data_IF_435218275133
#
_entry.id   IF_435218275133
#
_cell.length_a   1.000
_cell.length_b   1.000
_cell.length_c   1.000
_cell.angle_alpha   90.00
_cell.angle_beta   90.00
_cell.angle_gamma   90.00
#
_symmetry.space_group_name_H-M   'P 1'
#
loop_
_entity.id
_entity.type
_entity.pdbx_description
1 polymer ?
#
# COMPACT_ATOMS: atom_id res chain seq x y z
N UNK A 1 -25.30 7.82 -0.35
CA UNK A 1 -26.39 6.12 -0.21
C UNK A 1 -25.48 5.64 -1.48
N UNK A 2 -24.49 3.96 -1.21
CA UNK A 2 -24.54 3.80 -1.83
C UNK A 2 -25.31 2.44 -2.91
N UNK A 3 -24.74 2.58 -3.99
CA UNK A 3 -25.69 1.30 -4.87
C UNK A 3 -25.22 0.26 -4.66
N UNK A 4 -25.52 -0.36 -3.70
CA UNK A 4 -25.06 -2.09 -3.31
C UNK A 4 -25.51 -3.09 -5.06
N UNK A 5 -26.55 -2.53 -5.36
CA UNK A 5 -27.36 -3.38 -6.62
C UNK A 5 -25.56 -3.24 -7.64
N UNK A 6 -25.06 -2.55 -7.65
CA UNK A 6 -23.68 -1.85 -8.62
C UNK A 6 -22.51 -3.42 -7.89
N UNK A 7 -22.39 -3.64 -6.79
CA UNK A 7 -21.54 -4.69 -6.34
C UNK A 7 -21.86 -6.00 -7.33
N UNK A 8 -23.08 -6.22 -7.30
CA UNK A 8 -23.52 -7.64 -8.38
C UNK A 8 -23.51 -7.50 -9.71
N UNK A 9 -23.34 -6.10 -10.02
CA UNK A 9 -23.38 -6.17 -11.63
C UNK A 9 -21.76 -6.02 -12.10
N UNK A 10 -21.14 -7.23 -12.56
CA UNK A 10 -19.73 -6.71 -13.24
C UNK A 10 -19.80 -5.98 -14.79
N UNK A 11 -20.83 -6.22 -15.44
CA UNK A 11 -20.72 -5.04 -16.45
C UNK A 11 -21.01 -3.58 -15.75
N UNK A 12 -22.11 -3.31 -14.98
CA UNK A 12 -21.90 -1.59 -14.23
C UNK A 12 -20.19 -1.74 -13.60
N UNK A 13 -20.15 -2.52 -13.13
CA UNK A 13 -18.49 -2.11 -12.55
C UNK A 13 -17.24 -1.92 -13.54
N UNK A 14 -17.42 -2.50 -14.79
CA UNK A 14 -16.59 -2.15 -15.38
C UNK A 14 -16.88 -0.84 -16.31
N UNK A 15 -18.14 -0.53 -16.37
CA UNK A 15 -18.33 0.94 -17.15
C UNK A 15 -18.21 1.62 -15.85
N UNK A 16 -18.75 1.87 -14.44
CA UNK A 16 -17.83 2.80 -13.73
C UNK A 16 -16.38 2.73 -13.61
N UNK A 17 -15.68 1.95 -14.33
CA UNK A 17 -14.41 1.33 -13.59
C UNK A 17 -13.44 2.22 -14.79
N UNK A 18 -13.75 3.49 -15.12
CA UNK A 18 -13.01 4.51 -15.95
C UNK A 18 -11.22 4.62 -16.15
N UNK A 19 -10.55 4.32 -14.96
CA UNK A 19 -9.72 4.58 -14.39
C UNK A 19 -8.78 2.76 -14.35
N UNK A 20 -9.71 1.52 -14.86
CA UNK A 20 -8.90 0.52 -14.74
C UNK A 20 -8.56 -0.31 -13.50
N UNK A 21 -8.75 0.73 -12.43
CA UNK A 21 -8.37 0.37 -11.11
C UNK A 21 -8.19 -1.49 -10.61
N UNK A 22 -9.53 -1.97 -11.19
CA UNK A 22 -10.03 -3.66 -10.77
C UNK A 22 -9.02 -4.24 -11.60
N UNK A 23 -8.45 -3.47 -12.78
CA UNK A 23 -7.80 -4.70 -13.67
C UNK A 23 -6.45 -4.43 -13.33
N UNK A 24 -6.04 -3.22 -12.53
CA UNK A 24 -4.60 -2.68 -11.90
C UNK A 24 -4.17 -3.88 -10.94
N UNK A 25 -5.59 -3.92 -9.76
CA UNK A 25 -5.36 -4.90 -9.11
C UNK A 25 -5.13 -6.28 -9.24
N UNK A 26 -6.09 -6.94 -10.33
CA UNK A 26 -6.18 -8.25 -11.10
C UNK A 26 -4.27 -8.94 -12.05
N UNK A 27 -4.00 -7.47 -12.03
CA UNK A 27 -2.66 -7.66 -12.70
C UNK A 27 -1.61 -7.72 -12.05
N UNK A 28 -1.59 -7.55 -10.39
CA UNK A 28 -0.51 -7.05 -9.80
C UNK A 28 0.53 -8.62 -9.37
N UNK A 29 -0.32 -9.53 -9.60
CA UNK A 29 0.74 -10.63 -9.79
C UNK A 29 1.70 -11.18 -11.15
N UNK A 30 0.88 -10.52 -12.17
CA UNK A 30 1.55 -10.58 -13.56
C UNK A 30 2.57 -9.26 -13.25
N UNK A 31 2.16 -8.16 -12.77
CA UNK A 31 3.51 -7.04 -12.33
C UNK A 31 4.33 -7.26 -11.70
N UNK A 32 4.59 -8.31 -10.67
CA UNK A 32 5.50 -8.85 -9.69
C UNK A 32 6.76 -9.74 -10.68
N UNK A 33 6.13 -10.80 -11.48
CA UNK A 33 6.75 -11.38 -12.68
C UNK A 33 7.30 -10.47 -13.33
N UNK A 34 6.77 -9.30 -13.93
CA UNK A 34 7.32 -8.79 -14.52
C UNK A 34 8.64 -7.95 -14.51
N UNK A 35 8.61 -7.16 -12.76
CA UNK A 35 9.35 -6.40 -12.12
C UNK A 35 10.74 -7.24 -11.85
N UNK A 36 10.21 -8.87 -11.26
CA UNK A 36 11.62 -9.83 -11.00
C UNK A 36 12.30 -10.03 -12.17
N UNK A 37 11.91 -9.94 -13.88
CA UNK A 37 12.70 -9.90 -14.44
C UNK A 37 13.14 -8.96 -15.07
N UNK A 38 12.96 -7.59 -15.01
CA UNK A 38 13.72 -5.89 -15.31
C UNK A 38 14.43 -6.03 -14.23
N UNK A 39 14.29 -6.69 -12.84
CA UNK A 39 15.43 -6.63 -11.83
C UNK A 39 16.78 -7.43 -12.13
N UNK A 40 16.36 -8.65 -12.80
CA UNK A 40 17.32 -9.15 -13.57
C UNK A 40 17.99 -9.52 -14.59
N UNK A 41 17.41 -8.25 -15.74
CA UNK A 41 18.03 -7.83 -17.04
C UNK A 41 18.38 -6.04 -16.16
N UNK A 42 18.24 -5.51 -15.09
CA UNK A 42 19.37 -4.32 -14.42
C UNK A 42 19.96 -4.94 -13.91
N UNK A 43 20.97 -6.27 -13.88
CA UNK A 43 22.00 -6.87 -13.40
C UNK A 43 21.86 -6.88 -11.89
N UNK A 44 20.80 -6.96 -10.94
CA UNK A 44 20.33 -7.25 -9.43
C UNK A 44 20.53 -8.19 -9.43
N UNK A 45 20.59 -9.39 -10.00
CA UNK A 45 21.12 -10.68 -9.58
C UNK A 45 22.69 -11.34 -9.62
N UNK A 46 23.17 -10.25 -10.56
CA UNK A 46 25.11 -10.44 -10.58
C UNK A 46 25.51 -9.14 -10.05
N UNK A 47 24.68 -8.84 -8.98
CA UNK A 47 25.48 -7.48 -7.88
C UNK A 47 26.13 -8.15 -6.92
N UNK A 48 27.53 -7.42 -6.72
CA UNK A 48 28.48 -7.83 -5.62
C UNK A 48 28.68 -6.62 -4.62
N UNK A 49 27.73 -6.94 -3.41
CA UNK A 49 27.50 -5.48 -2.80
C UNK A 49 29.18 -5.40 -1.97
N UNK A 50 29.67 -4.10 -1.51
CA UNK A 50 30.89 -4.43 -0.86
C UNK A 50 30.54 -4.35 0.23
N UNK A 51 29.49 -4.32 1.14
CA UNK A 51 28.68 -4.98 2.02
C UNK A 51 27.58 -4.54 2.30
N UNK A 52 27.03 -4.23 3.53
CA UNK A 52 25.64 -4.21 4.00
C UNK A 52 25.58 -2.59 4.19
N UNK A 53 24.48 -2.02 3.60
CA UNK A 53 24.80 -0.18 3.66
C UNK A 53 24.33 0.23 5.17
N UNK A 54 24.87 1.42 5.55
CA UNK A 54 24.80 1.61 6.89
C UNK A 54 23.42 2.36 7.11
N UNK A 55 22.77 2.85 5.96
CA UNK A 55 21.46 3.90 6.10
C UNK A 55 20.61 3.52 4.96
N UNK A 56 19.48 3.48 4.85
CA UNK A 56 18.50 3.53 3.59
C UNK A 56 17.88 4.73 3.69
N UNK A 57 18.36 5.37 2.35
CA UNK A 57 17.19 6.90 1.99
C UNK A 57 15.93 6.16 1.11
N UNK A 58 15.08 6.43 0.95
CA UNK A 58 13.56 6.72 -0.07
C UNK A 58 13.56 7.76 0.08
N UNK A 59 12.94 8.09 -1.76
CA UNK A 59 12.42 9.18 -2.10
C UNK A 59 11.51 8.92 -3.03
N UNK A 60 10.79 9.73 -3.49
CA UNK A 60 9.52 9.43 -4.34
C UNK A 60 8.41 10.51 -3.90
N UNK A 61 7.40 10.59 -4.92
CA UNK A 61 6.71 11.63 -4.93
C UNK A 61 5.02 10.48 -4.66
N UNK A 62 4.12 10.94 -4.14
CA UNK A 62 3.08 10.38 -3.91
C UNK A 62 3.11 9.06 -2.88
N UNK A 63 1.50 8.71 -2.88
CA UNK A 63 1.40 7.87 -1.68
C UNK A 63 1.75 6.09 -2.33
N UNK A 64 2.11 6.32 -3.67
CA UNK A 64 2.94 4.66 -4.02
C UNK A 64 4.44 4.79 -3.31
N UNK A 65 5.06 5.87 -3.79
CA UNK A 65 6.70 5.83 -3.34
C UNK A 65 6.37 5.82 -1.38
N UNK A 66 5.11 6.63 -0.82
CA UNK A 66 4.91 6.38 1.01
C UNK A 66 4.83 4.90 1.40
N UNK A 67 4.18 4.54 0.26
CA UNK A 67 3.35 2.57 0.84
C UNK A 67 5.19 2.34 0.95
N UNK A 68 5.51 1.93 -0.79
CA UNK A 68 6.69 1.65 -0.65
C UNK A 68 7.77 1.56 0.68
N UNK A 69 8.53 2.74 0.59
CA UNK A 69 8.90 3.13 1.96
C UNK A 69 8.55 2.57 2.99
N UNK A 70 7.13 2.68 3.29
CA UNK A 70 6.61 2.37 5.06
C UNK A 70 7.30 0.58 4.94
N UNK A 71 6.84 0.09 3.72
CA UNK A 71 6.87 -1.41 3.97
C UNK A 71 8.34 -1.96 3.72
N UNK A 72 9.23 -0.84 3.18
CA UNK A 72 10.53 -1.39 3.38
C UNK A 72 10.94 -0.99 5.18
N UNK A 73 10.49 0.04 5.52
CA UNK A 73 10.67 0.35 6.66
C UNK A 73 10.90 -0.80 7.40
N UNK A 74 9.37 -1.09 7.93
CA UNK A 74 9.00 -2.12 7.89
C UNK A 74 9.85 -3.83 8.01
N UNK A 75 9.51 -4.17 6.72
CA UNK A 75 10.25 -5.00 6.33
C UNK A 75 12.20 -5.55 6.62
N UNK A 76 12.89 -4.24 6.14
CA UNK A 76 13.78 -4.40 6.68
C UNK A 76 14.73 -3.53 7.46
N UNK A 77 13.82 -2.55 8.49
CA UNK A 77 14.04 -1.48 9.45
C UNK A 77 14.94 -2.41 10.70
N UNK A 78 14.64 -3.83 10.69
CA UNK A 78 15.50 -4.45 11.84
C UNK A 78 16.77 -5.06 11.48
N UNK A 79 17.20 -4.71 10.14
CA UNK A 79 18.90 -4.91 9.82
C UNK A 79 19.59 -3.89 9.48
N UNK A 80 18.82 -2.51 9.19
CA UNK A 80 19.24 -1.27 8.42
C UNK A 80 17.80 -0.12 8.61
N UNK A 81 18.37 1.13 9.11
CA UNK A 81 17.55 1.95 9.73
C UNK A 81 17.06 2.48 7.96
N UNK A 82 15.57 2.89 7.61
CA UNK A 82 15.13 3.12 6.44
C UNK A 82 14.75 4.51 6.87
N UNK A 83 14.77 5.44 5.82
CA UNK A 83 14.25 6.49 6.69
C UNK A 83 13.96 7.43 5.21
N UNK A 84 12.58 8.00 4.83
CA UNK A 84 11.90 8.41 3.87
C UNK A 84 12.74 9.75 3.90
N UNK A 85 12.97 10.18 2.91
CA UNK A 85 12.89 11.81 2.81
C UNK A 85 11.86 12.84 2.15
N UNK A 86 11.10 13.41 3.41
CA UNK A 86 10.07 13.74 2.97
C UNK A 86 9.93 15.30 1.66
N UNK A 87 9.52 15.02 0.94
CA UNK A 87 9.24 16.09 -0.28
C UNK A 87 8.94 17.57 0.40
N UNK A 88 9.98 18.37 0.13
CA UNK A 88 9.71 20.10 0.50
C UNK A 88 8.98 20.51 -1.17
N UNK A 89 8.95 21.79 -0.68
CA UNK A 89 8.45 22.58 -2.25
C UNK A 89 7.48 23.46 -1.87
N UNK A 90 6.97 23.99 -3.55
CA UNK A 90 5.46 25.17 -2.80
C UNK A 90 4.30 24.52 -3.39
N UNK A 91 4.07 23.80 -4.11
CA UNK A 91 2.73 22.65 -4.48
C UNK A 91 2.75 21.12 -4.51
N UNK A 92 2.20 20.47 -4.74
CA UNK A 92 1.91 18.71 -4.78
C UNK A 92 1.92 18.32 -5.96
N UNK A 93 2.58 19.46 -7.11
CA UNK A 93 3.01 19.15 -8.48
C UNK A 93 4.78 18.45 -8.55
N UNK A 94 4.71 17.31 -9.22
CA UNK A 94 5.61 16.67 -10.08
C UNK A 94 7.36 17.67 -9.94
N UNK A 95 7.09 19.25 -11.00
CA UNK A 95 7.49 20.44 -11.05
C UNK A 95 8.41 21.33 -9.77
N UNK A 96 7.54 20.92 -8.88
CA UNK A 96 7.44 21.65 -7.28
C UNK A 96 8.26 21.09 -6.34
N UNK A 97 7.80 19.81 -6.56
CA UNK A 97 8.88 18.88 -5.47
C UNK A 97 10.47 18.60 -5.22
N UNK A 98 10.73 18.90 -4.10
CA UNK A 98 12.49 18.70 -3.92
C UNK A 98 12.31 18.13 -2.65
N UNK A 99 13.93 17.32 -2.76
CA UNK A 99 14.13 16.53 -1.41
C UNK A 99 15.83 17.19 -1.56
N UNK A 100 16.41 16.83 0.01
CA UNK A 100 17.10 17.27 0.55
C UNK A 100 17.79 15.89 1.22
N UNK A 101 19.21 15.79 1.37
CA UNK A 101 19.77 14.58 1.40
C UNK A 101 20.35 15.46 3.13
N UNK A 102 20.25 14.55 3.90
CA UNK A 102 20.63 14.82 5.57
C UNK A 102 22.13 15.09 5.44
N UNK A 103 22.54 15.76 6.44
CA UNK A 103 24.08 16.09 5.94
C UNK A 103 24.99 14.92 6.38
N UNK A 104 24.64 13.82 7.39
CA UNK A 104 25.56 12.85 7.20
C UNK A 104 25.52 11.76 6.39
N UNK A 105 24.54 11.68 5.32
CA UNK A 105 24.61 10.83 4.07
C UNK A 105 25.62 10.95 3.69
N UNK A 106 26.12 9.82 2.93
CA UNK A 106 27.61 9.52 2.52
C UNK A 106 27.47 8.16 1.95
N UNK A 107 28.88 7.65 1.38
CA UNK A 107 29.77 6.40 0.52
C UNK A 107 29.24 4.96 1.19
N UNK A 108 28.58 4.90 2.05
CA UNK A 108 28.16 3.95 3.07
C UNK A 108 26.85 3.59 3.01
N UNK A 109 25.74 4.64 2.35
CA UNK A 109 24.49 4.59 2.03
C UNK A 109 24.07 4.40 0.90
N UNK A 110 22.59 3.77 1.10
CA UNK A 110 21.71 3.57 -0.01
C UNK A 110 20.96 4.43 -0.27
N UNK A 111 20.45 5.48 -1.10
CA UNK A 111 19.42 6.13 -2.30
C UNK A 111 18.02 4.86 -2.42
N UNK A 112 17.25 4.97 -2.51
CA UNK A 112 16.02 4.29 -2.94
C UNK A 112 15.12 5.48 -3.66
N UNK A 113 15.27 5.59 -5.04
CA UNK A 113 13.79 6.50 -5.67
C UNK A 113 12.97 5.40 -6.11
N UNK A 114 11.49 6.03 -6.26
CA UNK A 114 10.40 5.19 -6.79
C UNK A 114 9.64 6.38 -7.14
N UNK A 115 9.59 6.12 -8.85
CA UNK A 115 8.50 7.05 -9.34
C UNK A 115 7.51 6.64 -9.94
N UNK A 116 6.39 6.69 -10.51
CA UNK A 116 5.69 6.26 -11.54
C UNK A 116 6.03 7.06 -12.75
N UNK A 117 6.33 8.00 -12.84
CA UNK A 117 6.47 9.20 -13.44
C UNK A 117 7.93 9.34 -14.16
N UNK A 118 8.66 9.50 -13.17
CA UNK A 118 10.53 9.56 -13.47
C UNK A 118 10.61 11.45 -13.96
N UNK A 119 9.20 11.76 -14.64
CA UNK A 119 9.64 13.48 -14.68
C UNK A 119 9.95 14.82 -13.58
N UNK A 120 9.49 14.37 -12.65
CA UNK A 120 10.41 15.03 -11.13
C UNK A 120 11.84 15.76 -11.22
N UNK A 121 11.71 16.83 -11.49
CA UNK A 121 13.33 17.73 -11.32
C UNK A 121 13.88 17.44 -10.27
N UNK A 122 13.18 17.36 -9.14
CA UNK A 122 13.53 17.65 -7.60
C UNK A 122 14.12 16.32 -7.49
N UNK A 123 13.94 15.13 -8.28
CA UNK A 123 14.59 13.90 -8.05
C UNK A 123 15.82 13.84 -8.84
N UNK A 124 16.37 14.23 -10.19
CA UNK A 124 17.64 14.15 -10.98
C UNK A 124 18.59 15.59 -10.32
N UNK A 125 17.74 16.58 -9.20
CA UNK A 125 18.75 17.45 -7.96
C UNK A 125 18.90 16.27 -6.96
N UNK A 126 18.26 15.54 -6.71
CA UNK A 126 18.63 14.68 -5.43
C UNK A 126 19.42 13.45 -5.89
N UNK A 127 19.55 13.21 -7.07
CA UNK A 127 21.14 11.95 -8.01
C UNK A 127 22.05 12.95 -7.51
N UNK A 128 22.12 13.79 -8.18
CA UNK A 128 23.28 15.07 -8.10
C UNK A 128 24.10 15.54 -6.75
N UNK A 129 22.83 15.75 -5.91
CA UNK A 129 23.64 15.64 -4.46
C UNK A 129 24.15 14.46 -3.88
N UNK A 130 23.51 13.00 -4.77
CA UNK A 130 23.82 11.35 -3.83
C UNK A 130 25.53 11.38 -4.25
N UNK A 131 25.94 11.39 -6.16
CA UNK A 131 26.68 11.45 -6.39
C UNK A 131 28.07 12.60 -6.18
N UNK A 132 27.49 13.97 -5.82
CA UNK A 132 28.58 14.53 -5.18
C UNK A 132 29.10 14.08 -3.98
N UNK A 133 28.32 13.31 -2.90
CA UNK A 133 28.61 12.54 -1.70
C UNK A 133 29.04 11.38 -1.58
N UNK A 134 29.14 10.70 -2.85
CA UNK A 134 29.59 9.03 -2.95
C UNK A 134 28.00 8.32 -2.86
N UNK A 135 27.47 8.84 -2.89
CA UNK A 135 26.14 7.70 -2.09
C UNK A 135 25.85 6.88 -3.38
N UNK A 136 25.58 5.23 -3.16
CA UNK A 136 25.11 4.34 -4.17
C UNK A 136 23.27 4.97 -4.51
N UNK A 137 22.93 5.08 -5.26
CA UNK A 137 21.55 5.52 -5.68
C UNK A 137 20.94 3.99 -6.80
N UNK A 138 20.22 3.77 -6.78
CA UNK A 138 18.88 2.71 -7.36
C UNK A 138 17.92 3.56 -7.21
N UNK A 139 17.19 3.43 -8.67
CA UNK A 139 15.70 4.15 -9.15
C UNK A 139 14.72 2.62 -9.82
N UNK A 140 13.78 2.75 -8.63
CA UNK A 140 12.90 2.54 -10.15
C UNK A 140 12.01 2.85 -10.56
N UNK A 141 11.77 3.15 -11.98
CA UNK A 141 11.19 4.46 -12.77
C UNK A 141 10.98 4.21 -14.01
N UNK A 142 9.68 4.24 -14.84
CA UNK A 142 9.94 4.28 -16.26
C UNK A 142 10.90 4.74 -16.93
N UNK A 143 10.83 3.53 -18.03
CA UNK A 143 11.73 3.32 -18.97
C UNK A 143 11.80 4.74 -20.00
N UNK A 144 13.00 5.27 -20.00
CA UNK A 144 13.19 6.55 -20.60
C UNK A 144 12.66 7.75 -20.33
N UNK A 145 12.28 7.52 -18.94
CA UNK A 145 11.95 8.69 -18.13
C UNK A 145 13.54 9.86 -17.56
N UNK A 146 12.93 11.25 -17.96
CA UNK A 146 14.25 11.95 -17.73
C UNK A 146 14.83 11.49 -16.30
N UNK A 147 14.71 10.87 -14.84
CA UNK A 147 15.51 10.65 -14.15
C UNK A 147 16.57 9.29 -14.43
N UNK A 148 16.10 8.48 -15.63
CA UNK A 148 17.11 7.63 -16.18
C UNK A 148 18.01 8.10 -16.68
N UNK A 149 18.59 9.26 -16.62
CA UNK A 149 19.44 9.88 -17.33
C UNK A 149 20.11 10.66 -16.33
N UNK A 150 19.98 10.75 -15.61
CA UNK A 150 20.52 11.67 -14.47
C UNK A 150 21.12 10.25 -13.23
N UNK A 151 20.36 9.41 -13.00
CA UNK A 151 20.95 7.96 -12.86
C UNK A 151 21.94 7.46 -13.25
N UNK A 152 22.00 7.26 -14.79
CA UNK A 152 22.99 6.80 -15.43
C UNK A 152 24.38 7.81 -15.55
N UNK A 153 24.10 8.75 -15.60
CA UNK A 153 25.06 9.45 -15.05
C UNK A 153 26.00 9.73 -13.75
N UNK A 154 25.11 9.67 -13.03
CA UNK A 154 26.06 9.13 -11.64
C UNK A 154 26.08 8.03 -11.37
N UNK A 155 26.51 7.06 -11.99
CA UNK A 155 27.12 5.40 -11.56
C UNK A 155 25.82 5.17 -10.84
N UNK A 156 24.64 5.32 -11.14
CA UNK A 156 23.16 4.59 -10.08
C UNK A 156 22.74 3.53 -11.08
N UNK A 157 22.23 2.68 -10.51
CA UNK A 157 21.22 1.64 -10.82
C UNK A 157 19.59 2.03 -11.33
N UNK A 158 19.49 1.93 -12.85
CA UNK A 158 17.93 2.37 -12.91
C UNK A 158 17.72 1.31 -13.45
N UNK A 159 16.24 0.87 -12.35
CA UNK A 159 15.64 -0.72 -12.84
C UNK A 159 14.19 -0.41 -13.33
N UNK A 160 13.74 -0.68 -14.49
CA UNK A 160 12.64 -0.09 -15.32
C UNK A 160 11.48 -0.99 -14.58
N UNK A 161 10.67 -0.02 -14.20
CA UNK A 161 9.45 -0.17 -13.64
C UNK A 161 8.48 -1.38 -14.50
N UNK A 162 7.64 -2.17 -13.96
CA UNK A 162 6.98 -3.25 -14.47
C UNK A 162 5.75 -1.87 -15.25
N UNK A 163 5.24 -2.02 -15.99
CA UNK A 163 4.05 -2.23 -16.76
C UNK A 163 2.93 -3.12 -17.02
N UNK A 164 2.11 -3.15 -16.83
CA UNK A 164 0.71 -4.40 -17.56
C UNK A 164 0.93 -4.29 -19.10
N UNK A 165 0.44 -5.42 -19.45
CA UNK A 165 0.46 -5.41 -21.06
C UNK A 165 -0.89 -4.46 -21.40
N UNK A 166 -0.79 -3.90 -22.46
CA UNK A 166 -1.69 -2.82 -22.63
C UNK A 166 -2.55 -1.80 -21.87
N UNK A 167 -1.32 -1.58 -20.68
CA UNK A 167 -1.68 -0.48 -20.17
C UNK A 167 -1.41 1.20 -20.78
N UNK A 168 -2.27 2.41 -21.18
CA UNK A 168 -2.09 3.31 -21.12
C UNK A 168 -0.95 4.09 -20.74
N UNK A 169 0.13 4.69 -21.59
CA UNK A 169 0.86 5.57 -20.85
C UNK A 169 0.34 6.61 -20.18
N UNK A 170 -1.16 6.96 -19.46
CA UNK A 170 -1.44 8.07 -18.67
C UNK A 170 -0.48 7.38 -16.95
N UNK A 171 -0.36 8.52 -16.08
CA UNK A 171 -0.24 8.67 -14.99
C UNK A 171 -1.27 8.14 -14.41
N UNK A 172 -1.05 6.85 -13.44
CA UNK A 172 -2.04 6.21 -12.84
C UNK A 172 -2.47 7.00 -11.55
N UNK A 173 -3.31 7.22 -10.75
CA UNK A 173 -3.65 7.54 -9.48
C UNK A 173 -2.44 7.03 -8.75
N UNK A 174 -1.65 8.06 -7.65
CA UNK A 174 -0.72 7.36 -6.94
C UNK A 174 -1.12 6.37 -5.85
N UNK A 175 -2.21 6.44 -5.52
CA UNK A 175 -2.64 4.69 -5.05
C UNK A 175 -2.87 3.93 -5.78
N UNK A 176 -3.15 3.85 -6.89
CA UNK A 176 -3.78 2.59 -8.00
C UNK A 176 -2.58 1.76 -7.64
N UNK A 177 -3.58 0.27 -7.24
CA UNK A 177 -2.98 -1.01 -6.98
C UNK A 177 -1.94 -1.44 -7.46
N UNK A 178 -1.93 -1.37 -8.83
CA UNK A 178 -0.66 -1.74 -9.77
C UNK A 178 0.72 -1.47 -9.85
N UNK A 179 0.93 0.21 -9.29
CA UNK A 179 1.60 1.09 -9.29
C UNK A 179 2.61 0.35 -8.22
N UNK A 180 2.23 -0.27 -6.84
CA UNK A 180 2.89 -0.55 -5.77
C UNK A 180 3.52 -1.54 -6.38
N UNK A 181 3.43 -2.46 -6.65
CA UNK A 181 3.96 -4.11 -7.00
C UNK A 181 5.09 -3.63 -8.04
N UNK A 182 5.01 -2.84 -9.12
CA UNK A 182 5.82 -2.98 -9.78
C UNK A 182 7.00 -1.76 -9.36
N UNK A 183 6.82 -0.84 -8.21
CA UNK A 183 7.81 -0.09 -7.44
C UNK A 183 8.79 -0.85 -6.20
N UNK A 184 8.04 -1.92 -5.87
CA UNK A 184 8.55 -2.39 -4.25
C UNK A 184 9.39 -3.87 -4.88
N UNK A 185 8.95 -4.58 -5.62
CA UNK A 185 9.43 -6.04 -6.11
C UNK A 185 10.74 -5.69 -6.11
N UNK A 186 11.45 -4.95 -7.75
CA UNK A 186 12.33 -4.52 -8.02
C UNK A 186 13.87 -4.20 -6.55
N UNK A 187 12.98 -3.45 -5.70
CA UNK A 187 13.76 -3.16 -4.10
C UNK A 187 13.70 -4.58 -2.87
N UNK A 188 12.81 -5.17 -3.57
CA UNK A 188 12.55 -6.46 -2.24
C UNK A 188 13.67 -7.25 -2.86
N UNK A 189 14.27 -7.39 -4.32
CA UNK A 189 15.35 -8.20 -5.09
C UNK A 189 16.72 -7.50 -4.91
N UNK A 190 16.64 -6.42 -4.65
CA UNK A 190 18.09 -5.83 -4.41
C UNK A 190 18.25 -5.78 -2.73
N UNK A 191 17.38 -5.57 -1.82
CA UNK A 191 17.30 -5.68 -0.47
C UNK A 191 17.83 -7.27 0.01
N UNK A 192 17.12 -8.38 -0.55
CA UNK A 192 17.48 -9.81 -0.24
C UNK A 192 18.79 -9.57 -1.19
N UNK A 193 19.79 -9.07 -2.21
CA UNK A 193 20.96 -9.14 -2.89
C UNK A 193 22.10 -8.69 -1.67
N UNK A 194 21.24 -7.47 -1.09
CA UNK A 194 22.23 -6.93 0.21
C UNK A 194 22.28 -7.66 1.15
N UNK A 195 21.35 -8.64 1.52
CA UNK A 195 21.10 -8.91 2.58
C UNK A 195 20.41 -8.18 3.85
N UNK A 196 19.68 -7.58 3.68
CA UNK A 196 18.74 -6.28 3.82
C UNK A 196 17.34 -7.19 4.86
N UNK A 197 16.88 -7.66 4.01
CA UNK A 197 15.38 -8.88 4.13
C UNK A 197 15.53 -10.19 3.55
N UNK A 198 14.62 -11.12 3.44
CA UNK A 198 14.77 -12.15 2.42
C UNK A 198 13.76 -12.24 1.78
N UNK A 199 14.09 -12.25 0.47
CA UNK A 199 12.72 -12.24 -0.69
C UNK A 199 13.59 -12.77 -2.29
N UNK A 200 14.07 -14.03 -1.79
CA UNK A 200 14.49 -14.86 -2.30
C UNK A 200 13.78 -15.39 -3.63
N UNK A 201 13.75 -15.22 -5.07
CA UNK A 201 12.99 -15.32 -6.32
C UNK A 201 11.86 -16.24 -6.35
N UNK A 202 12.20 -17.52 -5.08
CA UNK A 202 10.82 -18.58 -5.38
C UNK A 202 10.01 -17.53 -4.26
N UNK A 203 10.17 -17.15 -3.09
CA UNK A 203 9.17 -16.54 -2.29
C UNK A 203 8.55 -15.65 -3.72
N UNK A 204 9.39 -14.29 -4.41
CA UNK A 204 8.89 -13.31 -5.01
C UNK A 204 7.86 -14.26 -5.98
N UNK A 205 8.00 -15.09 -6.75
CA UNK A 205 7.18 -16.00 -7.07
C UNK A 205 5.63 -15.98 -6.56
N UNK A 206 5.84 -16.91 -5.25
CA UNK A 206 4.95 -17.38 -4.62
C UNK A 206 3.97 -16.02 -3.97
N UNK A 207 4.58 -14.78 -3.89
CA UNK A 207 3.76 -13.49 -3.51
C UNK A 207 2.70 -13.23 -5.15
N UNK A 208 3.28 -13.39 -6.26
CA UNK A 208 3.27 -13.11 -7.47
C UNK A 208 1.38 -14.31 -7.44
N UNK A 209 1.61 -15.68 -7.05
CA UNK A 209 1.14 -16.70 -7.27
C UNK A 209 -0.38 -16.22 -6.29
N UNK A 210 0.06 -15.60 -5.27
CA UNK A 210 -0.58 -15.63 -3.85
C UNK A 210 -1.56 -14.36 -4.63
N UNK A 211 -1.17 -13.15 -5.29
CA UNK A 211 -1.92 -11.95 -5.71
C UNK A 211 -2.84 -12.49 -7.05
N UNK A 212 -2.33 -13.52 -7.74
CA UNK A 212 -3.09 -13.87 -8.45
C UNK A 212 -4.48 -14.83 -8.29
N UNK A 213 -4.17 -15.50 -6.86
CA UNK A 213 -5.13 -16.54 -6.20
C UNK A 213 -6.19 -15.35 -5.57
N UNK A 214 -6.03 -14.46 -4.58
CA UNK A 214 -6.59 -13.26 -4.34
C UNK A 214 -7.61 -12.02 -5.21
N UNK A 215 -7.00 -12.27 -6.51
CA UNK A 215 -7.74 -11.96 -7.87
C UNK A 215 -8.71 -12.75 -8.54
N UNK A 216 -8.60 -14.00 -8.25
CA UNK A 216 -9.41 -14.87 -8.31
C UNK A 216 -10.95 -14.83 -7.44
N UNK A 217 -10.52 -14.88 -6.61
CA UNK A 217 -11.54 -14.28 -5.38
C UNK A 217 -12.26 -12.99 -5.28
N UNK A 218 -11.50 -11.97 -5.56
CA UNK A 218 -12.03 -10.82 -5.28
C UNK A 218 -12.07 -10.24 -6.48
N UNK A 219 -12.31 -10.38 -7.74
CA UNK A 219 -12.77 -10.10 -8.61
C UNK A 219 -13.98 -9.83 -9.10
N UNK A 220 -14.61 -8.99 -10.57
CA UNK A 220 -15.86 -8.22 -10.55
C UNK A 220 -16.82 -9.38 -10.68
N UNK A 221 -16.52 -10.14 -11.50
CA UNK A 221 -17.48 -11.85 -11.82
C UNK A 221 -17.54 -12.35 -10.53
N UNK A 222 -17.27 -12.37 -9.31
CA UNK A 222 -17.31 -13.09 -8.14
C UNK A 222 -18.75 -12.52 -7.33
N UNK A 223 -19.70 -13.24 -7.11
CA UNK A 223 -21.14 -12.44 -6.52
C UNK A 223 -20.84 -11.84 -5.33
N UNK A 224 -20.97 -10.93 -4.53
CA UNK A 224 -20.10 -9.76 -3.15
C UNK A 224 -20.37 -11.51 -2.07
N UNK A 225 -21.29 -12.35 -1.90
CA UNK A 225 -21.28 -13.00 -0.74
C UNK A 225 -20.18 -14.07 -0.21
N UNK A 226 -19.68 -14.07 -1.76
CA UNK A 226 -18.45 -15.00 -1.40
C UNK A 226 -16.99 -14.25 -2.23
N UNK A 227 -17.30 -12.77 -1.95
CA UNK A 227 -16.23 -11.72 -2.32
C UNK A 227 -15.88 -11.51 -1.34
N UNK A 228 -14.25 -11.13 -0.64
CA UNK A 228 -13.94 -10.53 0.68
C UNK A 228 -13.88 -9.43 0.49
N UNK A 229 -13.77 -9.03 -0.56
CA UNK A 229 -13.37 -7.34 -0.88
C UNK A 229 -14.60 -6.50 -1.31
N UNK A 230 -15.45 -7.06 -2.43
CA UNK A 230 -16.73 -6.49 -1.91
C UNK A 230 -17.98 -6.59 -0.57
N UNK A 231 -17.72 -7.76 -0.17
CA UNK A 231 -18.41 -7.62 1.45
C UNK A 231 -17.56 -6.49 2.41
N UNK A 232 -16.55 -6.51 2.48
CA UNK A 232 -15.49 -5.29 3.24
C UNK A 232 -16.12 -3.52 2.33
N UNK A 233 -16.33 -4.14 1.45
CA UNK A 233 -16.43 -2.23 0.96
C UNK A 233 -18.20 -1.96 0.79
N UNK A 234 -19.04 -3.04 1.48
CA UNK A 234 -20.41 -3.45 1.81
C UNK A 234 -20.55 -2.58 3.57
N UNK A 235 -19.16 -3.66 3.89
CA UNK A 235 -19.63 -3.19 5.81
C UNK A 235 -18.91 -2.01 5.70
N UNK A 236 -17.90 -1.10 5.00
CA UNK A 236 -17.20 0.32 5.32
C UNK A 236 -18.73 1.35 4.30
N UNK A 237 -19.55 0.76 3.79
CA UNK A 237 -19.98 1.97 2.81
C UNK A 237 -20.61 3.13 3.81
N UNK A 238 -20.99 2.56 5.15
CA UNK A 238 -21.54 3.65 5.68
C UNK A 238 -21.11 3.67 7.41
N UNK A 239 -20.02 3.49 7.20
CA UNK A 239 -19.33 3.52 8.50
C UNK A 239 -18.17 4.61 8.88
N UNK A 240 -17.47 4.83 9.67
CA UNK A 240 -16.13 5.12 9.71
C UNK A 240 -14.97 4.49 9.86
N UNK A 241 -14.26 3.81 8.95
CA UNK A 241 -13.43 2.51 9.11
C UNK A 241 -12.60 3.17 10.08
N UNK A 242 -12.27 2.35 11.17
CA UNK A 242 -11.28 2.13 12.42
C UNK A 242 -9.86 1.54 11.91
N UNK A 243 -8.97 1.39 10.68
CA UNK A 243 -8.61 -0.14 10.97
C UNK A 243 -7.35 -0.53 12.08
N UNK A 244 -7.79 -0.81 12.70
CA UNK A 244 -6.63 -1.88 13.10
C UNK A 244 -5.61 -2.63 12.75
N UNK A 245 -4.21 -3.03 13.23
CA UNK A 245 -3.30 -3.37 12.80
C UNK A 245 -2.45 -4.63 13.78
N UNK A 246 -1.98 -5.89 13.84
CA UNK A 246 -1.49 -6.67 14.31
C UNK A 246 -0.30 -7.44 13.75
N UNK A 247 0.82 -6.92 13.87
CA UNK A 247 2.17 -7.91 13.43
C UNK A 247 2.73 -6.79 12.57
N UNK A 248 4.30 -7.07 12.20
CA UNK A 248 5.25 -6.34 11.56
C UNK A 248 5.28 -5.67 9.89
N UNK A 249 3.93 -6.83 9.00
CA UNK A 249 3.92 -5.73 8.04
C UNK A 249 2.92 -5.51 7.99
N UNK A 250 1.36 -5.53 9.24
CA UNK A 250 0.23 -5.68 8.82
C UNK A 250 -0.26 -3.58 8.88
N UNK A 251 1.07 -2.89 9.89
CA UNK A 251 1.03 -1.47 10.19
C UNK A 251 0.89 -0.81 8.71
N UNK A 252 1.78 -0.77 7.49
CA UNK A 252 2.09 -0.65 6.34
C UNK A 252 0.70 -0.62 5.75
N UNK A 253 0.35 -1.78 5.28
CA UNK A 253 -0.70 -2.10 5.10
C UNK A 253 -2.25 -1.49 5.38
N UNK A 254 -2.18 -1.55 6.28
CA UNK A 254 -3.42 -0.23 6.85
C UNK A 254 -3.06 1.14 6.43
N UNK A 255 -1.92 1.25 6.96
CA UNK A 255 -2.10 2.86 6.34
C UNK A 255 -1.95 3.33 4.69
N UNK A 256 -1.57 2.31 4.01
CA UNK A 256 -1.87 1.94 2.43
C UNK A 256 -3.68 1.85 2.45
N UNK A 257 -4.02 0.91 3.60
CA UNK A 257 -5.40 1.30 2.72
C UNK A 257 -6.10 2.56 2.73
N UNK A 258 -5.47 3.09 4.51
CA UNK A 258 -6.46 4.32 4.70
C UNK A 258 -6.43 5.49 3.67
N UNK A 259 -5.05 5.72 3.58
CA UNK A 259 -4.53 6.27 1.97
C UNK A 259 -5.31 5.78 0.69
N UNK A 260 -5.67 5.07 0.12
CA UNK A 260 -6.33 4.62 -0.92
C UNK A 260 -7.80 4.70 -0.59
N UNK A 261 -8.48 5.16 0.78
CA UNK A 261 -9.77 5.08 0.78
C UNK A 261 -10.03 6.82 0.26
N UNK A 262 -8.63 7.53 1.17
CA UNK A 262 -8.80 9.06 1.10
C UNK A 262 -8.59 9.27 -0.52
N UNK A 263 -7.68 8.65 -1.28
CA UNK A 263 -7.26 8.86 -2.70
C UNK A 263 -8.22 8.60 -3.68
N UNK A 264 -8.84 7.59 -3.53
CA UNK A 264 -9.57 6.84 -4.93
C UNK A 264 -11.24 7.09 -4.44
N UNK A 265 -11.52 6.64 -3.04
CA UNK A 265 -12.77 6.80 -2.86
C UNK A 265 -13.61 8.41 -2.22
N UNK A 266 -12.56 9.10 -2.05
CA UNK A 266 -12.78 10.37 -0.63
C UNK A 266 -13.50 9.84 0.76
N UNK A 267 -13.31 9.06 1.22
CA UNK A 267 -13.83 8.61 2.20
C UNK A 267 -12.25 8.72 3.38
N UNK A 268 -12.73 9.19 5.01
CA UNK A 268 -12.08 9.58 5.59
C UNK A 268 -12.09 7.91 6.24
N UNK A 269 -10.95 7.71 7.00
CA UNK A 269 -10.80 6.36 7.72
C UNK A 269 -9.01 6.84 9.02
N UNK A 270 -9.45 6.11 10.12
CA UNK A 270 -8.45 6.05 11.19
C UNK A 270 -7.50 4.68 10.96
N UNK A 271 -6.22 4.89 11.37
CA UNK A 271 -5.52 3.90 11.82
C UNK A 271 -4.81 3.76 12.64
N UNK A 272 -4.21 2.59 13.27
CA UNK A 272 -3.52 2.48 14.69
C UNK A 272 -3.29 1.09 14.81
N UNK A 273 -1.88 0.88 15.13
CA UNK A 273 -1.12 -0.44 15.36
C UNK A 273 -1.56 -1.04 17.06
N UNK A 274 -1.75 -2.15 16.91
CA UNK A 274 -2.53 -2.79 18.19
C UNK A 274 -0.56 -2.67 19.26
N UNK A 275 -0.59 -2.86 20.35
CA UNK A 275 -1.95 -2.42 21.16
C UNK A 275 -1.98 -1.03 21.83
N UNK A 276 -1.75 -0.25 21.27
CA UNK A 276 -1.69 0.96 21.45
C UNK A 276 -3.20 1.75 20.72
N UNK A 277 -3.70 0.71 19.87
CA UNK A 277 -4.61 1.16 18.90
C UNK A 277 -5.98 0.95 20.43
N UNK A 278 -5.94 0.25 21.67
CA UNK A 278 -7.31 -0.11 22.43
C UNK A 278 -7.14 1.66 22.68
N UNK A 279 -6.28 1.96 23.32
CA UNK A 279 -6.08 3.44 24.40
C UNK A 279 -6.86 4.62 23.51
N UNK A 280 -5.92 4.47 21.80
CA UNK A 280 -6.06 5.83 21.52
C UNK A 280 -7.24 5.69 20.58
N UNK A 281 -8.13 4.48 20.46
CA UNK A 281 -9.42 4.82 20.03
C UNK A 281 -10.57 4.74 21.09
N UNK A 282 -10.25 3.95 22.27
CA UNK A 282 -11.16 3.67 23.74
C UNK A 282 -12.71 4.39 23.15
N UNK A 283 -11.91 5.82 23.77
CA UNK A 283 -13.10 7.31 23.47
C UNK A 283 -13.83 7.06 22.24
N UNK A 284 -13.19 6.90 21.44
CA UNK A 284 -13.72 6.98 20.13
C UNK A 284 -14.84 6.05 19.64
N UNK A 285 -14.56 4.95 20.24
CA UNK A 285 -15.72 3.79 20.36
C UNK A 285 -16.84 3.92 21.34
N UNK A 286 -16.85 4.56 22.64
CA UNK A 286 -17.39 5.00 23.79
C UNK A 286 -18.36 6.19 23.09
N UNK A 287 -17.83 7.04 22.65
CA UNK A 287 -19.08 8.53 21.83
C UNK A 287 -19.75 7.81 20.73
N UNK A 288 -19.75 9.72 20.46
CA UNK A 288 -20.86 9.86 19.25
C UNK A 288 -20.86 8.91 18.27
N UNK A 289 -19.42 8.15 17.64
CA UNK A 289 -19.06 7.34 16.89
C UNK A 289 -19.63 5.60 17.44
N UNK A 290 -20.22 5.63 18.50
CA UNK A 290 -20.71 4.21 19.16
C UNK A 290 -22.04 4.03 18.34
N UNK A 291 -22.07 2.54 18.36
CA UNK A 291 -23.10 1.91 17.53
C UNK A 291 -24.29 2.17 18.85
N UNK A 292 -24.56 2.04 19.77
CA UNK A 292 -25.38 2.44 21.03
C UNK A 292 -25.50 3.96 21.33
N UNK A 293 -24.67 5.28 20.88
CA UNK A 293 -24.47 5.97 20.95
C UNK A 293 -25.98 7.16 20.57
N UNK A 294 -27.29 6.56 20.27
CA UNK A 294 -28.34 6.75 19.75
C UNK A 294 -29.19 5.85 20.20
N UNK A 295 -29.91 5.84 21.58
CA UNK A 295 -30.54 4.94 22.37
C UNK A 295 -31.86 5.10 21.34
N UNK A 296 -32.53 6.19 20.55
CA UNK A 296 -33.88 6.30 20.38
C UNK A 296 -33.30 5.33 18.38
N UNK A 297 -32.17 5.32 17.80
CA UNK A 297 -32.08 4.76 16.67
C UNK A 297 -33.24 3.85 16.06
N UNK A 298 -33.26 2.95 16.48
CA UNK A 298 -34.05 1.65 16.58
C UNK A 298 -35.60 2.22 16.28
N UNK A 299 -35.74 3.08 16.80
CA UNK A 299 -37.48 3.45 16.90
C UNK A 299 -37.63 4.86 15.73
N UNK A 300 -36.62 4.89 14.99
CA UNK A 300 -35.88 6.44 14.24
C UNK A 300 -37.26 5.85 12.81
N UNK A 301 -37.84 6.67 12.69
CA UNK A 301 -38.10 6.84 10.93
C UNK A 301 -37.43 7.40 9.88
N UNK A 302 -36.60 6.89 9.60
CA UNK A 302 -35.36 6.82 8.71
C UNK A 302 -35.64 7.75 7.26
N UNK A 303 -36.53 7.46 6.65
CA UNK A 303 -37.16 8.49 5.90
C UNK A 303 -36.56 9.86 5.16
N UNK A 304 -36.45 10.93 6.16
CA UNK A 304 -36.15 11.96 6.29
C UNK A 304 -34.82 12.51 7.18
N UNK A 305 -34.13 11.76 7.17
CA UNK A 305 -33.01 11.69 8.17
C UNK A 305 -31.84 11.38 7.56
N UNK A 306 -30.57 12.37 8.09
CA UNK A 306 -28.77 11.40 7.78
C UNK A 306 -29.06 10.69 8.40
N UNK A 307 -28.47 9.18 8.31
CA UNK A 307 -27.67 8.22 8.83
C UNK A 307 -26.85 8.78 9.92
N UNK A 308 -26.90 8.50 10.93
CA UNK A 308 -25.81 8.65 12.10
C UNK A 308 -24.51 8.00 11.22
N UNK A 309 -22.86 8.22 11.54
CA UNK A 309 -22.41 7.38 11.28
C UNK A 309 -21.35 7.02 12.54
N UNK A 310 -21.29 5.80 12.47
CA UNK A 310 -20.97 4.69 13.21
C UNK A 310 -19.23 4.66 13.18
N UNK A 311 -18.76 4.31 14.04
CA UNK A 311 -17.57 3.91 13.90
C UNK A 311 -17.27 1.84 13.56
N UNK A 312 -16.42 1.32 12.07
CA UNK A 312 -16.35 0.03 12.45
C UNK A 312 -14.89 -0.64 12.19
N UNK A 313 -14.54 -1.48 13.34
CA UNK A 313 -12.99 -1.85 13.22
C UNK A 313 -12.79 -2.98 12.61
N UNK A 314 -11.46 -3.06 11.15
CA UNK A 314 -11.50 -3.56 10.68
C UNK A 314 -10.32 -3.95 11.10
N UNK A 315 -9.77 -5.33 11.45
CA UNK A 315 -8.38 -5.56 12.33
C UNK A 315 -8.22 -6.66 11.01
N UNK A 316 -6.81 -5.83 10.80
CA UNK A 316 -5.66 -6.25 9.67
C UNK A 316 -4.99 -6.71 10.54
N UNK A 317 -4.18 -8.44 10.42
CA UNK A 317 -3.69 -9.21 11.18
C UNK A 317 -2.39 -9.90 10.24
N UNK A 318 -1.20 -9.93 10.64
CA UNK A 318 -0.22 -10.70 9.54
C UNK A 318 -0.20 -11.51 11.25
N UNK A 319 0.61 -12.76 11.37
CA UNK A 319 0.19 -13.80 12.36
C UNK A 319 1.22 -13.08 13.33
N UNK A 320 1.81 -12.83 14.28
CA UNK A 320 2.51 -12.23 15.09
C UNK A 320 3.68 -12.92 15.57
N UNK A 321 4.71 -12.83 15.33
CA UNK A 321 6.17 -13.75 15.68
C UNK A 321 5.71 -13.59 17.49
N UNK A 322 5.98 -14.80 18.02
CA UNK A 322 6.04 -15.19 18.93
C UNK A 322 4.69 -15.42 20.30
N UNK A 323 3.23 -15.35 19.44
CA UNK A 323 2.28 -16.05 20.28
C UNK A 323 1.94 -14.73 20.79
N UNK A 324 2.09 -13.33 20.97
CA UNK A 324 1.99 -12.17 21.66
C UNK A 324 0.81 -11.33 21.27
N UNK A 325 -0.21 -11.48 20.92
CA UNK A 325 -1.42 -10.97 20.27
C UNK A 325 -2.12 -10.32 21.50
N UNK A 326 -2.87 -8.68 20.90
CA UNK A 326 -3.84 -8.25 21.35
C UNK A 326 -5.24 -8.21 20.90
N UNK A 327 -5.29 -9.38 19.88
CA UNK A 327 -6.38 -9.80 19.22
C UNK A 327 -7.41 -9.69 19.84
N UNK A 328 -7.37 -10.70 21.04
CA UNK A 328 -8.31 -11.11 22.04
C UNK A 328 -8.72 -9.79 23.08
N UNK A 329 -7.97 -8.72 23.31
CA UNK A 329 -8.38 -7.78 24.20
C UNK A 329 -9.24 -6.52 23.22
N UNK A 330 -8.46 -6.41 21.98
CA UNK A 330 -9.25 -5.74 20.73
C UNK A 330 -10.92 -6.31 20.81
N UNK A 331 -10.85 -7.37 20.29
CA UNK A 331 -12.29 -8.34 20.39
C UNK A 331 -13.13 -7.78 21.52
N UNK A 332 -12.80 -7.84 22.44
CA UNK A 332 -13.16 -7.94 23.77
C UNK A 332 -13.92 -6.30 24.17
N UNK A 333 -12.64 -5.27 23.67
CA UNK A 333 -13.05 -3.77 23.45
C UNK A 333 -14.18 -3.31 22.35
N UNK A 334 -14.08 -4.00 21.51
CA UNK A 334 -14.98 -3.57 20.64
C UNK A 334 -16.44 -4.39 21.08
N UNK A 335 -16.46 -5.72 21.31
CA UNK A 335 -17.50 -6.19 21.97
C UNK A 335 -18.34 -5.17 22.56
N UNK A 336 -17.58 -4.89 24.02
CA UNK A 336 -17.67 -3.97 25.42
C UNK A 336 -18.40 -2.55 24.52
N UNK A 337 -18.47 -2.75 23.28
CA UNK A 337 -19.06 -1.26 22.55
C UNK A 337 -20.15 -1.32 21.87
N UNK A 338 -20.49 -2.37 21.47
CA UNK A 338 -21.44 -2.99 20.26
C UNK A 338 -20.74 -2.72 19.10
N UNK A 339 -19.94 -2.32 19.02
CA UNK A 339 -19.27 -2.35 17.83
C UNK A 339 -18.86 -3.17 16.57
N UNK A 340 -19.17 -2.93 15.64
CA UNK A 340 -18.64 -3.86 14.27
C UNK A 340 -17.39 -4.20 13.80
N UNK A 341 -17.08 -5.64 13.92
CA UNK A 341 -15.63 -5.67 13.38
C UNK A 341 -15.30 -6.65 12.09
N UNK A 342 -14.94 -6.24 11.56
CA UNK A 342 -14.32 -7.28 10.17
C UNK A 342 -12.91 -7.43 10.46
N UNK A 343 -12.77 -8.94 10.00
CA UNK A 343 -11.27 -9.03 10.32
C UNK A 343 -10.58 -9.68 9.14
N UNK A 344 -9.14 -9.59 8.85
CA UNK A 344 -8.75 -9.96 7.42
C UNK A 344 -7.27 -10.83 8.44
N UNK A 345 -7.29 -12.27 7.89
CA UNK A 345 -6.52 -13.20 8.51
C UNK A 345 -6.02 -13.90 7.41
N UNK A 346 -4.97 -13.54 6.94
CA UNK A 346 -4.31 -14.60 5.76
C UNK A 346 -4.32 -15.94 5.96
N UNK A 347 -4.18 -16.36 4.48
CA UNK A 347 -3.53 -17.65 4.61
C UNK A 347 -2.38 -17.96 5.16
N UNK A 348 -1.67 -19.71 5.40
CA UNK A 348 -0.60 -20.07 5.68
C UNK A 348 0.71 -19.44 4.52
N UNK A 349 1.77 -18.99 5.00
CA UNK A 349 2.60 -18.80 3.98
C UNK A 349 3.69 -17.53 4.64
N UNK A 350 4.97 -17.31 4.61
CA UNK A 350 5.84 -16.31 4.19
C UNK A 350 5.24 -15.14 4.85
N UNK A 351 6.16 -14.16 5.47
CA UNK A 351 5.71 -12.81 5.49
C UNK A 351 5.02 -11.72 4.18
N UNK A 352 5.95 -11.99 3.32
CA UNK A 352 5.72 -11.20 1.87
C UNK A 352 4.32 -11.89 1.41
N UNK A 353 4.14 -13.20 1.19
CA UNK A 353 2.58 -13.51 0.93
C UNK A 353 1.47 -13.13 2.18
N UNK A 354 1.68 -13.37 3.09
CA UNK A 354 0.81 -12.50 4.07
C UNK A 354 0.32 -11.07 4.13
N UNK A 355 2.10 -10.41 3.99
CA UNK A 355 1.42 -8.79 3.59
C UNK A 355 0.74 -8.50 1.87
N UNK A 356 1.10 -9.44 1.09
CA UNK A 356 0.42 -9.30 -0.34
C UNK A 356 -0.61 -9.30 0.11
N UNK A 357 -1.43 -10.97 0.49
CA UNK A 357 -2.46 -11.17 0.66
C UNK A 357 -3.30 -10.07 1.08
N UNK A 358 -3.07 -9.45 2.74
CA UNK A 358 -3.58 -7.72 2.70
C UNK A 358 -3.74 -6.77 2.28
N UNK A 359 -2.66 -6.44 1.67
CA UNK A 359 -3.04 -5.72 0.47
C UNK A 359 -3.97 -5.47 -0.68
N UNK A 360 -3.64 -7.14 -1.26
CA UNK A 360 -4.61 -7.03 -2.35
C UNK A 360 -6.24 -7.17 -1.84
N UNK A 361 -6.66 -7.93 -1.17
CA UNK A 361 -8.05 -8.02 -0.44
C UNK A 361 -8.02 -6.22 -0.29
N UNK A 362 -7.39 -5.38 0.52
CA UNK A 362 -7.82 -4.18 1.06
C UNK A 362 -7.94 -3.13 -0.30
N UNK A 363 -6.82 -3.46 -1.24
CA UNK A 363 -6.75 -2.64 -2.44
C UNK A 363 -8.03 -3.06 -3.11
N UNK A 364 -8.52 -3.91 -3.35
CA UNK A 364 -9.96 -4.24 -4.58
C UNK A 364 -11.07 -3.44 -3.10
N UNK A 365 -11.38 -3.70 -2.10
CA UNK A 365 -12.18 -2.75 -1.25
C UNK A 365 -12.30 -1.66 -1.33
N UNK A 366 -10.85 -1.04 -1.22
CA UNK A 366 -10.98 0.59 -1.64
C UNK A 366 -10.95 0.85 -3.28
N UNK A 367 -11.05 0.27 -3.96
CA UNK A 367 -11.40 0.03 -5.57
C UNK A 367 -13.07 -0.18 -5.68
N UNK A 368 -13.64 -1.24 -5.12
CA UNK A 368 -15.40 -0.90 -4.99
C UNK A 368 -16.16 -0.24 -4.29
N UNK A 369 -15.09 0.67 -3.01
CA UNK A 369 -16.11 2.01 -2.06
C UNK A 369 -15.62 3.22 -3.16
N UNK A 370 -14.79 3.27 -4.17
CA UNK A 370 -14.62 4.21 -5.02
C UNK A 370 -15.49 4.53 -6.25
N UNK A 371 -15.78 2.95 -6.91
CA UNK A 371 -16.51 2.43 -7.88
C UNK A 371 -18.19 2.81 -7.32
N UNK A 372 -18.41 2.23 -6.29
CA UNK A 372 -19.66 2.51 -5.55
C UNK A 372 -20.19 4.08 -4.77
N UNK A 373 -18.81 4.88 -4.93
CA UNK A 373 -19.44 6.19 -4.36
C UNK A 373 -19.53 7.06 -5.22
N UNK A 374 -19.35 6.98 -6.03
CA UNK A 374 -19.10 7.81 -7.44
C UNK A 374 -20.53 7.42 -8.79
N UNK A 375 -21.32 6.81 -8.00
CA UNK A 375 -22.76 6.00 -8.96
C UNK A 375 -23.96 7.23 -8.30
#
# INVERSE_FOLDING_TARGET
MLDESLLDDPEALARADRRELLRGAAEAGARVRTAVRHATEAGIAELKPDGRPRAILTAGPGLAAIGVADLLGSLAGAACPVTRLTPGGVAPAAGALLWELPGWAGPVDLLLITTPDGSEPGLSILVEQAYRRGLTVVAVCPPRAPLTEAITGAHGLAVPMATAPYEPQAPAAASAPGSLWALLTPLLALLDRTGMLSAPPDILQKVADRLDHVAERCGPAIATYSNPAKTLAAELAEALPVIWTEGQSAGPAGRRFVAAMAELAGRPALTAELPEALAAHSVLLSGALAAGADPDDFFRDRVEEAQALHARVVLLRDRPAGGRTAAPAARDLVLSHDTAISELEPEDGSDLETLAELIAITDFAAVYLALTAGA
#
